data_IF_263680587285
#
_entry.id   IF_263680587285
#
_cell.length_a   1.000
_cell.length_b   1.000
_cell.length_c   1.000
_cell.angle_alpha   90.00
_cell.angle_beta   90.00
_cell.angle_gamma   90.00
#
_symmetry.space_group_name_H-M   'P 1'
#
loop_
_entity.id
_entity.type
_entity.pdbx_description
1 polymer ?
#
# COMPACT_ATOMS: atom_id res chain seq x y z
N UNK A 1 -14.50 -15.72 -29.21
CA UNK A 1 -15.35 -17.06 -28.68
C UNK A 1 -16.04 -16.43 -26.85
N UNK A 2 -17.58 -16.56 -27.03
CA UNK A 2 -18.02 -16.11 -25.93
C UNK A 2 -17.66 -17.58 -24.95
N UNK A 3 -17.10 -18.05 -23.78
CA UNK A 3 -17.06 -18.70 -22.59
C UNK A 3 -17.41 -17.71 -21.85
N UNK A 4 -18.16 -18.51 -21.07
CA UNK A 4 -18.59 -18.30 -19.60
C UNK A 4 -18.56 -19.33 -18.43
N UNK A 5 -16.87 -19.35 -18.04
CA UNK A 5 -16.86 -20.14 -16.86
C UNK A 5 -17.81 -20.19 -15.82
N UNK A 6 -18.30 -20.80 -14.94
CA UNK A 6 -19.15 -20.99 -13.51
C UNK A 6 -17.72 -19.89 -12.55
N UNK A 7 -17.84 -19.44 -11.65
CA UNK A 7 -16.47 -19.03 -11.04
C UNK A 7 -15.97 -19.75 -10.05
N UNK A 8 -17.16 -20.74 -9.74
CA UNK A 8 -16.16 -22.03 -8.99
C UNK A 8 -15.15 -23.45 -10.10
N UNK A 9 -15.21 -22.75 -11.53
CA UNK A 9 -14.18 -22.97 -12.67
C UNK A 9 -13.41 -22.63 -12.65
N UNK A 10 -13.14 -20.77 -12.73
CA UNK A 10 -12.47 -19.89 -12.84
C UNK A 10 -11.54 -20.30 -11.83
N UNK A 11 -9.80 -20.54 -12.97
CA UNK A 11 -8.59 -20.69 -12.05
C UNK A 11 -8.19 -18.76 -11.23
N UNK A 12 -8.74 -18.57 -10.76
CA UNK A 12 -8.25 -17.36 -9.63
C UNK A 12 -8.77 -17.06 -8.60
N UNK A 13 -7.32 -16.78 -7.52
CA UNK A 13 -7.49 -16.79 -6.17
C UNK A 13 -8.01 -15.65 -5.93
N UNK A 14 -8.20 -14.58 -4.97
CA UNK A 14 -9.20 -13.60 -4.37
C UNK A 14 -8.64 -13.11 -2.99
N UNK A 15 -8.08 -12.16 -3.16
CA UNK A 15 -7.54 -11.36 -1.28
C UNK A 15 -8.92 -10.24 -1.19
N UNK A 16 -9.69 -10.32 -0.49
CA UNK A 16 -10.54 -8.85 -0.19
C UNK A 16 -9.95 -7.90 0.71
N UNK A 17 -9.96 -6.94 1.03
CA UNK A 17 -9.49 -5.74 1.44
C UNK A 17 -10.10 -6.48 3.19
N UNK A 18 -10.70 -6.64 3.75
CA UNK A 18 -10.87 -7.60 4.65
C UNK A 18 -10.58 -9.06 4.91
N UNK A 19 -10.22 -9.51 4.15
CA UNK A 19 -9.86 -10.56 4.25
C UNK A 19 -10.96 -11.94 4.18
N UNK A 20 -11.76 -11.64 4.43
CA UNK A 20 -13.32 -12.29 4.21
C UNK A 20 -12.55 -13.95 4.66
N UNK A 21 -12.13 -13.93 5.93
CA UNK A 21 -11.91 -15.15 6.43
C UNK A 21 -13.55 -15.79 7.03
N UNK A 22 -13.74 -17.02 6.82
CA UNK A 22 -14.66 -17.86 7.50
C UNK A 22 -14.55 -17.76 8.88
N UNK A 23 -15.46 -16.96 9.66
CA UNK A 23 -15.41 -16.96 11.50
C UNK A 23 -15.47 -17.82 11.97
N UNK A 24 -16.62 -18.87 11.70
CA UNK A 24 -16.48 -20.00 12.10
C UNK A 24 -15.95 -21.78 11.78
N UNK A 25 -14.63 -21.61 10.93
CA UNK A 25 -13.16 -22.13 10.93
C UNK A 25 -11.96 -21.84 11.27
N UNK A 26 -11.28 -22.24 12.20
CA UNK A 26 -10.17 -22.52 12.63
C UNK A 26 -9.20 -21.85 11.02
N UNK A 27 -8.11 -21.30 11.37
CA UNK A 27 -6.95 -21.19 10.22
C UNK A 27 -6.78 -22.26 9.14
N UNK A 28 -6.76 -23.83 9.51
CA UNK A 28 -6.85 -24.95 9.07
C UNK A 28 -7.60 -25.38 7.98
N UNK A 29 -8.93 -24.28 9.03
CA UNK A 29 -10.41 -25.13 8.25
C UNK A 29 -10.46 -24.25 6.82
N UNK A 30 -9.95 -22.83 7.05
CA UNK A 30 -10.28 -21.87 5.91
C UNK A 30 -9.31 -22.14 4.93
N UNK A 31 -8.06 -22.43 5.28
CA UNK A 31 -7.38 -23.20 3.96
C UNK A 31 -7.34 -24.37 3.54
N UNK A 32 -8.22 -25.46 4.47
CA UNK A 32 -8.54 -26.67 3.81
C UNK A 32 -9.66 -26.40 2.81
N UNK A 33 -10.72 -25.69 3.32
CA UNK A 33 -11.56 -25.52 2.67
C UNK A 33 -11.63 -25.35 1.21
N UNK A 34 -10.54 -24.19 0.88
CA UNK A 34 -10.17 -24.27 -0.55
C UNK A 34 -9.22 -25.21 -1.54
N UNK A 35 -8.38 -26.12 -0.46
CA UNK A 35 -7.22 -26.54 -0.79
C UNK A 35 -7.55 -27.88 -2.08
N UNK A 36 -6.78 -28.39 -2.65
CA UNK A 36 -6.93 -29.26 -3.61
C UNK A 36 -6.66 -30.54 -3.17
N UNK A 37 -5.96 -30.44 -1.75
CA UNK A 37 -5.80 -32.04 -1.12
C UNK A 37 -5.01 -31.03 0.19
N UNK A 38 -5.71 -32.08 1.10
CA UNK A 38 -5.07 -31.98 2.55
C UNK A 38 -3.32 -31.74 2.52
N UNK A 39 -2.21 -32.05 1.55
CA UNK A 39 -1.16 -31.92 1.58
C UNK A 39 -0.97 -30.75 1.31
N UNK A 40 -1.46 -30.63 0.23
CA UNK A 40 -1.41 -28.60 -0.21
C UNK A 40 -1.82 -27.47 0.65
N UNK A 41 -3.09 -27.99 1.51
CA UNK A 41 -3.59 -27.43 2.71
C UNK A 41 -2.05 -27.48 3.85
N UNK A 42 -1.37 -28.38 4.37
CA UNK A 42 -0.19 -28.64 5.20
C UNK A 42 0.96 -27.86 4.61
N UNK A 43 1.31 -28.07 3.28
CA UNK A 43 2.29 -27.47 2.91
C UNK A 43 2.25 -25.86 2.70
N UNK A 44 1.03 -25.25 2.73
CA UNK A 44 0.61 -23.88 2.63
C UNK A 44 0.26 -23.11 4.40
N UNK A 45 0.24 -23.94 4.91
CA UNK A 45 0.58 -23.72 6.50
C UNK A 45 1.57 -23.60 7.00
N UNK A 46 3.12 -24.35 6.60
CA UNK A 46 3.84 -24.31 6.80
C UNK A 46 5.17 -23.03 6.10
N UNK A 47 4.29 -23.07 4.93
CA UNK A 47 5.01 -22.05 4.20
C UNK A 47 4.37 -20.45 4.61
N UNK A 48 3.34 -20.38 5.11
CA UNK A 48 3.26 -19.08 5.87
C UNK A 48 3.03 -18.87 7.00
N UNK A 49 4.03 -19.89 7.64
CA UNK A 49 4.15 -19.62 9.15
C UNK A 49 3.50 -19.88 10.24
N UNK A 50 2.10 -20.66 9.91
CA UNK A 50 0.99 -20.68 10.21
C UNK A 50 0.45 -21.80 11.40
N UNK A 51 1.58 -22.72 11.08
CA UNK A 51 1.43 -24.06 12.18
C UNK A 51 0.53 -23.94 13.72
N UNK A 52 1.74 -23.20 14.07
CA UNK A 52 1.03 -22.65 15.59
C UNK A 52 -0.46 -22.10 15.69
N UNK A 53 -1.18 -21.41 14.35
CA UNK A 53 -1.90 -21.12 14.52
C UNK A 53 -3.19 -21.79 14.24
N UNK A 54 -2.87 -22.96 13.49
CA UNK A 54 -3.84 -23.74 12.62
C UNK A 54 -4.92 -23.61 13.73
N UNK A 55 -5.44 -23.93 14.70
CA UNK A 55 -6.43 -24.43 15.46
C UNK A 55 -7.30 -22.78 15.98
N UNK A 56 -6.73 -21.83 15.59
CA UNK A 56 -6.64 -20.80 15.77
C UNK A 56 -8.22 -20.18 14.83
N UNK A 57 -9.05 -19.31 15.77
CA UNK A 57 -10.32 -18.70 14.81
C UNK A 57 -9.73 -16.99 14.60
N UNK A 58 -10.46 -16.80 13.44
CA UNK A 58 -10.14 -15.32 12.90
C UNK A 58 -9.98 -14.25 13.77
N UNK A 59 -11.33 -14.40 14.92
CA UNK A 59 -11.66 -13.03 15.87
C UNK A 59 -10.03 -13.14 16.61
N UNK A 60 -9.12 -13.98 16.51
CA UNK A 60 -8.09 -14.00 17.49
C UNK A 60 -6.61 -13.97 16.67
N UNK A 61 -6.66 -13.41 15.50
CA UNK A 61 -5.57 -13.22 14.64
C UNK A 61 -5.33 -11.51 14.88
N UNK A 62 -3.91 -11.84 15.00
CA UNK A 62 -3.63 -10.14 14.15
C UNK A 62 -3.64 -9.66 12.92
N UNK A 63 -4.05 -8.60 12.61
CA UNK A 63 -4.28 -8.02 11.07
C UNK A 63 -3.41 -9.04 9.73
N UNK A 64 -1.79 -8.89 10.20
CA UNK A 64 -0.95 -9.90 9.11
C UNK A 64 -1.42 -11.55 9.43
N UNK A 65 -1.50 -12.06 10.68
CA UNK A 65 -1.91 -13.20 10.97
C UNK A 65 -3.22 -13.87 9.98
N UNK A 66 -3.97 -12.75 9.90
CA UNK A 66 -5.29 -13.07 8.69
C UNK A 66 -5.12 -12.54 7.17
N UNK A 67 -4.35 -12.00 7.36
CA UNK A 67 -3.71 -11.78 5.46
C UNK A 67 -3.12 -13.29 5.06
N UNK A 68 -1.82 -13.91 5.71
CA UNK A 68 -1.49 -14.84 5.42
C UNK A 68 -2.35 -16.00 5.45
N UNK A 69 -3.36 -16.02 6.26
CA UNK A 69 -4.51 -17.30 6.36
C UNK A 69 -5.34 -16.94 4.88
N UNK A 70 -5.75 -15.63 4.66
CA UNK A 70 -6.49 -15.22 3.28
C UNK A 70 -5.83 -15.57 2.42
N UNK A 71 -4.19 -15.02 1.82
CA UNK A 71 -3.49 -15.36 0.64
C UNK A 71 -3.11 -16.79 0.41
N UNK A 72 -3.19 -17.47 2.26
CA UNK A 72 -3.13 -19.15 1.84
C UNK A 72 -4.34 -19.53 1.16
N UNK A 73 -5.72 -19.61 1.83
CA UNK A 73 -6.79 -19.69 1.48
C UNK A 73 -6.44 -19.54 -0.35
N UNK A 74 -6.29 -18.21 -0.56
CA UNK A 74 -6.60 -17.86 -2.03
C UNK A 74 -5.33 -19.08 -3.05
N UNK A 75 -4.16 -19.34 -2.85
CA UNK A 75 -3.29 -19.99 -3.12
C UNK A 75 -3.74 -21.87 -2.96
N UNK A 76 -4.36 -21.68 -2.20
CA UNK A 76 -4.60 -23.31 -1.83
C UNK A 76 -5.13 -23.59 -3.13
N UNK A 77 -6.16 -23.26 -3.89
CA UNK A 77 -6.67 -23.41 -5.33
C UNK A 77 -5.44 -23.27 -6.34
N UNK A 78 -4.56 -23.69 -6.26
CA UNK A 78 -3.83 -23.64 -7.15
C UNK A 78 -3.91 -22.53 -8.78
N UNK A 79 -4.46 -21.32 -8.02
CA UNK A 79 -4.91 -20.19 -9.06
C UNK A 79 -3.83 -19.62 -10.11
N UNK A 80 -4.04 -19.64 -11.78
CA UNK A 80 -3.23 -19.32 -12.22
C UNK A 80 -3.47 -17.45 -12.30
N UNK A 81 -4.71 -16.88 -11.72
CA UNK A 81 -4.40 -15.59 -11.44
C UNK A 81 -4.47 -15.55 -10.03
N UNK A 82 -4.17 -13.94 -9.61
CA UNK A 82 -4.28 -14.17 -8.09
C UNK A 82 -4.32 -12.28 -8.09
N UNK A 83 -6.06 -12.45 -7.47
CA UNK A 83 -6.53 -10.76 -7.72
C UNK A 83 -5.98 -10.49 -5.98
N UNK A 84 -5.72 -9.46 -5.46
CA UNK A 84 -5.40 -8.60 -4.56
C UNK A 84 -5.79 -7.05 -4.02
N UNK A 85 -6.63 -7.45 -3.44
CA UNK A 85 -7.58 -5.80 -3.40
C UNK A 85 -7.09 -5.34 -1.98
N UNK A 86 -6.38 -4.35 -2.03
CA UNK A 86 -5.89 -3.62 -1.11
C UNK A 86 -5.20 -3.78 0.36
N UNK A 87 -4.48 -5.36 0.06
CA UNK A 87 -3.80 -5.78 0.82
C UNK A 87 -3.39 -5.82 2.18
N UNK A 88 -2.92 -4.80 2.30
CA UNK A 88 -2.15 -4.36 3.43
C UNK A 88 -2.95 -2.96 3.64
N UNK A 89 -4.00 -2.62 3.16
CA UNK A 89 -4.13 -1.43 3.65
C UNK A 89 -4.96 -1.09 5.72
N UNK A 90 -4.97 -2.11 5.94
CA UNK A 90 -5.14 -2.12 7.56
C UNK A 90 -4.53 -2.34 8.15
N UNK A 91 -3.04 -2.00 8.04
CA UNK A 91 -2.01 -2.50 8.76
C UNK A 91 -1.23 -1.07 9.21
N UNK A 92 -0.43 -0.97 10.24
CA UNK A 92 0.25 -0.41 10.54
C UNK A 92 1.62 0.31 9.85
N UNK A 93 2.66 1.18 9.42
CA UNK A 93 3.53 0.99 9.00
C UNK A 93 4.48 0.29 8.85
N UNK A 94 4.81 -0.34 10.45
CA UNK A 94 5.86 -1.25 10.54
C UNK A 94 5.57 -2.63 9.81
N UNK A 95 3.99 -3.07 10.35
CA UNK A 95 3.60 -4.17 9.81
C UNK A 95 3.82 -4.56 8.11
N UNK A 96 3.30 -3.60 7.75
CA UNK A 96 3.14 -3.11 5.96
C UNK A 96 4.23 -3.56 5.63
N UNK A 97 5.77 -2.82 5.73
CA UNK A 97 6.65 -2.81 5.45
C UNK A 97 7.32 -4.32 5.60
N UNK A 98 7.16 -4.88 6.71
CA UNK A 98 7.44 -6.67 6.45
C UNK A 98 6.78 -7.33 5.76
N UNK A 99 5.19 -7.45 5.79
CA UNK A 99 4.66 -8.26 4.62
C UNK A 99 4.46 -8.23 3.52
N UNK A 100 4.76 -6.61 3.00
CA UNK A 100 5.94 -6.69 1.76
C UNK A 100 6.57 -7.12 1.20
N UNK A 101 7.86 -7.26 2.38
CA UNK A 101 9.05 -8.43 1.90
C UNK A 101 8.25 -9.57 2.01
N UNK A 102 7.57 -10.44 2.88
CA UNK A 102 7.21 -11.68 2.56
C UNK A 102 6.52 -11.93 1.35
N UNK A 103 5.13 -11.19 0.95
CA UNK A 103 4.44 -11.11 -0.17
C UNK A 103 5.58 -10.88 -1.87
N UNK A 104 6.55 -10.31 -1.26
CA UNK A 104 7.53 -10.19 -2.62
C UNK A 104 7.59 -11.99 -2.61
N UNK A 105 8.58 -12.34 -1.42
CA UNK A 105 9.07 -14.02 -1.56
C UNK A 105 8.15 -14.97 -1.91
N UNK A 106 6.63 -15.07 -1.41
CA UNK A 106 5.12 -15.51 -1.98
C UNK A 106 5.23 -15.72 -3.52
N UNK A 107 4.83 -14.01 -3.56
CA UNK A 107 4.50 -14.04 -4.96
C UNK A 107 5.74 -14.83 -6.13
N UNK A 108 6.92 -14.56 -5.59
CA UNK A 108 8.13 -15.03 -6.58
C UNK A 108 8.39 -16.64 -6.38
N UNK A 109 8.15 -17.16 -4.96
CA UNK A 109 7.86 -19.06 -5.21
C UNK A 109 7.13 -19.51 -6.03
N UNK A 110 5.74 -18.65 -6.14
CA UNK A 110 4.39 -19.37 -6.86
C UNK A 110 4.80 -18.71 -8.30
N UNK A 111 4.99 -17.86 -8.75
CA UNK A 111 5.24 -17.60 -10.25
C UNK A 111 3.56 -17.29 -11.08
N UNK A 112 3.02 -16.74 -9.88
CA UNK A 112 1.77 -16.79 -10.59
C UNK A 112 1.31 -15.23 -11.40
N UNK A 113 0.73 -15.08 -12.11
CA UNK A 113 0.39 -13.46 -12.75
C UNK A 113 -0.89 -13.07 -11.41
N UNK A 114 -0.04 -11.60 -10.93
CA UNK A 114 -1.17 -10.82 -9.76
C UNK A 114 -1.19 -10.05 -10.30
N UNK A 115 -2.38 -9.55 -10.16
CA UNK A 115 -3.33 -8.19 -10.23
C UNK A 115 -3.53 -7.72 -8.72
N UNK A 116 -2.99 -6.67 -8.70
CA UNK A 116 -2.78 -6.09 -7.17
C UNK A 116 -3.45 -4.62 -7.68
N UNK A 117 -4.04 -4.44 -6.91
CA UNK A 117 -4.70 -2.52 -6.56
C UNK A 117 -4.50 -2.27 -5.27
N UNK A 118 -3.77 -1.21 -5.43
CA UNK A 118 -3.36 -0.09 -4.14
C UNK A 118 -3.18 1.25 -4.37
N UNK A 119 -3.47 1.92 -3.35
CA UNK A 119 -2.93 3.92 -3.27
C UNK A 119 -1.69 3.97 -3.14
N UNK A 120 -1.34 2.73 -2.39
CA UNK A 120 0.14 3.08 -1.81
C UNK A 120 1.31 3.00 -2.54
N UNK A 121 2.03 4.14 -2.72
CA UNK A 121 2.81 3.92 -3.61
C UNK A 121 4.46 3.34 -3.60
N UNK A 122 4.34 2.87 -2.56
CA UNK A 122 5.53 2.20 -1.99
C UNK A 122 5.64 0.58 -2.56
N UNK A 123 3.97 0.37 -1.95
CA UNK A 123 3.29 -1.02 -2.41
C UNK A 123 3.69 -1.25 -3.21
N UNK A 124 2.81 -0.60 -4.75
CA UNK A 124 2.83 -0.33 -5.94
C UNK A 124 4.20 -0.66 -6.53
N UNK A 125 5.51 0.55 -6.06
CA UNK A 125 6.72 0.60 -6.89
C UNK A 125 7.25 -0.61 -6.30
N UNK A 126 7.19 -1.69 -4.89
CA UNK A 126 8.05 -2.87 -4.59
C UNK A 126 7.29 -4.04 -5.41
N UNK A 127 6.13 -3.89 -5.66
CA UNK A 127 5.47 -5.45 -5.82
C UNK A 127 4.63 -5.61 -7.33
N UNK A 128 4.64 -4.28 -8.25
CA UNK A 128 4.35 -4.26 -9.32
C UNK A 128 5.68 -3.89 -10.49
N UNK A 129 5.57 -5.02 -11.88
CA UNK A 129 6.30 -4.46 -12.64
C UNK A 129 5.41 -3.83 -13.82
N UNK A 130 4.55 -3.37 -14.05
CA UNK A 130 3.34 -2.51 -14.58
C UNK A 130 2.57 -2.15 -14.16
N UNK A 131 2.38 -0.91 -14.63
CA UNK A 131 1.09 -0.34 -13.59
C UNK A 131 -0.02 0.46 -14.87
N UNK A 132 -0.87 0.30 -13.87
CA UNK A 132 -2.29 0.60 -14.69
C UNK A 132 -2.62 2.05 -14.11
N UNK A 133 -2.77 3.31 -14.39
CA UNK A 133 -3.47 4.37 -13.56
C UNK A 133 -5.14 4.59 -14.27
N UNK A 134 -6.45 4.40 -13.29
CA UNK A 134 -7.39 4.66 -13.59
C UNK A 134 -7.65 5.52 -12.80
N UNK A 135 -8.54 6.25 -13.95
CA UNK A 135 -9.41 7.87 -13.42
C UNK A 135 -10.47 7.11 -14.06
N UNK A 136 -11.93 7.58 -13.68
CA UNK A 136 -13.08 7.91 -14.20
C UNK A 136 -13.96 6.54 -14.93
N UNK A 137 -13.19 5.38 -14.07
CA UNK A 137 -13.20 3.87 -15.30
C UNK A 137 -12.37 3.74 -16.03
N UNK A 138 -11.58 4.60 -16.67
CA UNK A 138 -10.83 4.57 -17.67
C UNK A 138 -9.25 4.60 -17.24
N UNK A 139 -8.79 4.00 -18.01
CA UNK A 139 -6.88 3.70 -18.22
C UNK A 139 -6.40 5.40 -18.70
N UNK A 140 -5.61 5.84 -17.67
CA UNK A 140 -5.33 6.52 -17.96
C UNK A 140 -3.65 6.89 -18.39
N UNK A 141 -3.56 5.66 -18.05
CA UNK A 141 -1.74 5.65 -17.74
C UNK A 141 -1.11 3.76 -17.93
N UNK A 142 -0.30 3.44 -18.61
CA UNK A 142 -0.09 2.47 -18.57
C UNK A 142 1.73 2.40 -19.02
N UNK A 143 2.15 1.84 -18.01
CA UNK A 143 3.74 1.69 -18.08
C UNK A 143 4.41 0.84 -17.63
N UNK A 144 5.21 0.17 -17.72
CA UNK A 144 6.55 -0.22 -16.43
C UNK A 144 6.81 0.58 -15.48
N UNK A 145 7.00 -0.38 -14.16
CA UNK A 145 6.67 0.68 -13.01
C UNK A 145 8.32 1.56 -12.87
N UNK A 146 9.06 1.39 -13.37
CA UNK A 146 10.34 2.26 -13.48
C UNK A 146 9.83 3.31 -14.38
N UNK A 147 9.07 3.36 -15.82
CA UNK A 147 8.66 4.42 -16.37
C UNK A 147 7.53 5.41 -16.34
N UNK A 148 6.74 4.78 -14.82
CA UNK A 148 5.71 4.99 -14.88
C UNK A 148 6.06 6.40 -13.64
N UNK A 149 7.28 5.68 -12.67
CA UNK A 149 7.74 6.62 -11.94
C UNK A 149 8.92 7.46 -11.74
N UNK A 150 9.50 7.69 -13.21
CA UNK A 150 10.03 8.57 -13.72
C UNK A 150 9.92 9.55 -14.44
N UNK A 151 8.40 8.80 -15.53
CA UNK A 151 7.77 9.68 -16.58
C UNK A 151 6.36 10.58 -15.95
N UNK A 152 6.56 10.24 -14.38
CA UNK A 152 5.35 11.00 -14.07
C UNK A 152 6.38 12.07 -14.03
N UNK A 153 5.25 13.61 -13.66
CA UNK A 153 6.12 14.58 -13.18
C UNK A 153 6.18 14.78 -11.89
N UNK A 154 6.53 13.56 -11.53
CA UNK A 154 7.62 13.46 -10.41
C UNK A 154 8.81 14.23 -10.23
N UNK A 155 8.62 14.97 -11.35
CA UNK A 155 10.09 15.63 -11.73
C UNK A 155 10.45 16.77 -10.62
N UNK A 156 10.95 16.32 -9.70
CA UNK A 156 11.81 17.16 -9.14
C UNK A 156 10.86 18.67 -7.91
N UNK A 157 9.21 18.19 -7.74
CA UNK A 157 8.42 18.65 -6.55
C UNK A 157 7.91 17.64 -5.94
N UNK A 158 8.68 17.40 -4.44
CA UNK A 158 8.26 16.43 -3.33
C UNK A 158 7.06 17.57 -2.74
N UNK A 159 5.85 16.94 -3.03
CA UNK A 159 4.88 17.25 -2.40
C UNK A 159 4.38 16.79 -0.97
N UNK A 160 4.37 17.97 -0.12
CA UNK A 160 4.14 17.18 1.38
C UNK A 160 3.21 18.03 1.89
N UNK A 161 2.12 17.35 2.92
CA UNK A 161 1.36 18.15 3.19
C UNK A 161 1.69 19.08 4.93
N UNK A 162 1.56 19.86 5.49
CA UNK A 162 1.61 20.58 6.00
C UNK A 162 0.99 21.50 6.74
N UNK A 163 0.85 21.07 8.46
CA UNK A 163 -0.52 22.51 8.65
C UNK A 163 0.44 23.85 9.61
N UNK A 164 -0.12 24.65 9.00
CA UNK A 164 0.02 26.12 9.42
C UNK A 164 -0.43 26.31 11.38
N UNK A 165 1.25 25.80 11.95
CA UNK A 165 1.32 26.44 13.49
C UNK A 165 1.25 27.85 13.63
N UNK A 166 1.63 28.45 12.99
CA UNK A 166 1.87 30.11 13.32
C UNK A 166 2.50 30.58 12.30
N UNK A 167 1.92 32.29 12.02
CA UNK A 167 2.10 32.75 10.84
C UNK A 167 3.09 34.24 11.59
N UNK A 168 3.95 34.75 11.27
CA UNK A 168 5.08 35.97 11.86
C UNK A 168 5.04 36.95 10.46
N UNK A 169 4.99 38.17 10.54
CA UNK A 169 4.94 39.43 9.87
C UNK A 169 6.10 40.31 10.50
N UNK A 170 7.20 40.28 9.48
CA UNK A 170 8.18 40.81 10.04
C UNK A 170 8.46 41.62 8.87
N UNK A 171 8.39 43.25 8.87
CA UNK A 171 8.62 44.44 7.58
C UNK A 171 8.57 43.75 6.15
N UNK A 172 8.98 43.26 5.86
CA UNK A 172 8.57 42.62 4.46
C UNK A 172 8.58 41.03 4.02
N UNK A 173 8.85 40.64 4.97
CA UNK A 173 8.72 39.08 5.16
C UNK A 173 7.93 38.35 6.01
N UNK A 174 7.16 37.26 5.49
CA UNK A 174 6.26 36.74 6.77
C UNK A 174 6.97 35.38 6.45
N UNK A 175 7.11 34.71 7.88
CA UNK A 175 7.13 33.80 7.84
C UNK A 175 5.98 32.58 8.81
N UNK A 176 5.92 31.61 7.56
CA UNK A 176 4.91 29.99 8.19
C UNK A 176 5.95 29.49 9.15
N UNK A 177 5.25 28.59 10.60
CA UNK A 177 5.91 27.88 10.87
C UNK A 177 4.97 26.66 11.00
N UNK A 178 5.63 25.83 9.83
CA UNK A 178 4.73 24.55 9.61
C UNK A 178 4.94 23.41 10.45
N UNK A 179 3.68 22.40 10.44
CA UNK A 179 4.00 21.14 11.10
C UNK A 179 3.54 19.90 9.89
N UNK A 180 4.93 19.14 9.68
CA UNK A 180 5.20 18.10 8.52
C UNK A 180 5.54 16.77 8.90
N UNK A 181 4.80 16.28 9.39
CA UNK A 181 4.98 14.65 9.94
C UNK A 181 4.32 14.96 11.50
N UNK A 182 6.23 14.61 12.20
CA UNK A 182 6.39 15.28 13.17
C UNK A 182 7.63 16.77 13.50
N UNK A 183 8.25 16.80 12.42
CA UNK A 183 8.97 17.83 12.10
C UNK A 183 8.31 19.10 12.21
N UNK A 184 9.02 20.30 12.61
CA UNK A 184 8.66 21.78 12.44
C UNK A 184 9.47 22.31 11.25
N UNK A 185 9.25 22.91 10.05
CA UNK A 185 9.59 23.55 9.16
C UNK A 185 9.00 25.08 8.95
N UNK A 186 10.25 26.00 8.85
CA UNK A 186 9.64 27.53 8.53
C UNK A 186 9.76 27.64 6.99
N UNK A 187 8.80 28.31 6.57
CA UNK A 187 8.94 28.74 5.38
C UNK A 187 8.77 30.47 5.33
N UNK A 188 9.41 31.19 4.72
CA UNK A 188 9.97 32.70 4.50
C UNK A 188 9.45 32.61 3.10
N UNK A 189 8.15 34.05 2.92
CA UNK A 189 7.53 34.72 2.13
C UNK A 189 8.12 35.48 1.69
N UNK A 190 7.77 36.56 0.68
CA UNK A 190 7.69 38.02 0.49
C UNK A 190 6.54 38.46 0.72
N UNK A 191 6.21 39.80 1.16
CA UNK A 191 5.18 40.07 1.49
C UNK A 191 4.18 40.49 0.56
N UNK A 192 4.75 40.27 -0.77
CA UNK A 192 4.24 40.83 -1.99
C UNK A 192 3.67 39.06 -2.61
N UNK A 193 4.30 38.06 -1.86
CA UNK A 193 3.53 36.29 -2.66
C UNK A 193 2.92 36.42 -1.44
N UNK A 194 2.73 36.62 -0.01
CA UNK A 194 1.64 36.15 1.02
C UNK A 194 0.19 37.17 0.43
N UNK A 195 0.65 38.42 0.30
CA UNK A 195 -0.32 39.20 -0.25
C UNK A 195 -1.32 38.58 -1.58
N UNK A 196 -0.82 38.66 -2.34
CA UNK A 196 -0.76 37.48 -3.56
C UNK A 196 -1.61 36.31 -3.57
N UNK A 197 -1.21 35.66 -2.75
CA UNK A 197 -1.69 34.02 -3.20
C UNK A 197 -1.78 33.16 -1.88
N UNK A 198 -1.81 33.94 -0.37
CA UNK A 198 -1.84 33.56 0.95
C UNK A 198 -2.72 34.10 1.95
N UNK A 199 -3.13 35.46 1.54
CA UNK A 199 -3.92 36.14 2.49
C UNK A 199 -4.64 35.73 3.15
N UNK A 200 -5.58 34.45 2.55
CA UNK A 200 -6.81 34.39 2.98
C UNK A 200 -6.24 32.73 3.83
N UNK A 201 -5.18 32.18 4.26
CA UNK A 201 -4.58 31.39 5.16
C UNK A 201 -4.69 31.51 6.43
N UNK A 202 -5.35 30.52 6.79
CA UNK A 202 -5.25 30.86 8.79
C UNK A 202 -4.36 29.34 9.09
N UNK A 203 -4.52 30.16 10.64
CA UNK A 203 -3.67 28.85 11.76
C UNK A 203 -4.42 27.87 11.61
N UNK A 204 -3.96 27.02 11.18
CA UNK A 204 -4.63 24.90 11.36
C UNK A 204 -4.71 24.62 9.82
N UNK A 205 -5.06 25.92 9.01
CA UNK A 205 -4.68 25.30 7.22
C UNK A 205 -4.01 23.59 7.12
N UNK A 206 -4.11 23.05 6.64
CA UNK A 206 -3.07 22.35 5.71
C UNK A 206 -2.76 22.69 4.30
N UNK A 207 -1.81 23.09 4.26
CA UNK A 207 -1.09 23.53 3.29
C UNK A 207 -0.31 22.46 2.21
N UNK A 208 -0.30 22.31 1.23
CA UNK A 208 0.48 21.93 -0.08
C UNK A 208 2.02 22.20 -0.12
N UNK A 209 3.00 21.64 0.02
CA UNK A 209 4.47 22.30 0.21
C UNK A 209 4.75 21.89 -1.29
N UNK A 210 5.50 22.23 -1.89
CA UNK A 210 6.02 21.84 -3.21
C UNK A 210 7.45 22.37 -3.10
N UNK A 211 8.54 21.23 -2.59
CA UNK A 211 10.00 21.27 -2.51
C UNK A 211 10.61 20.68 -3.87
N UNK A 212 11.27 22.09 -4.27
CA UNK A 212 11.97 21.59 -5.79
C UNK A 212 13.20 20.72 -4.87
N UNK A 213 13.55 19.60 -5.50
CA UNK A 213 14.54 18.58 -4.98
C UNK A 213 15.76 18.89 -5.74
N UNK A 214 16.57 19.72 -5.39
CA UNK A 214 18.07 19.55 -6.03
C UNK A 214 18.90 18.79 -5.15
N UNK A 215 19.31 17.83 -5.23
CA UNK A 215 19.95 17.21 -5.15
C UNK A 215 19.88 16.49 -3.65
N UNK A 216 19.20 15.70 -3.28
CA UNK A 216 18.55 15.29 -2.07
C UNK A 216 20.00 14.33 -1.57
N UNK A 217 20.56 14.86 -0.49
CA UNK A 217 21.36 14.44 0.70
C UNK A 217 20.72 13.54 1.49
N UNK A 218 22.07 12.44 1.71
CA UNK A 218 21.78 11.17 2.58
C UNK A 218 22.00 11.72 3.90
N UNK A 219 21.54 12.47 4.82
CA UNK A 219 22.34 12.66 5.95
C UNK A 219 22.53 11.98 7.04
N UNK A 220 21.91 10.62 7.06
CA UNK A 220 22.00 9.36 8.31
C UNK A 220 21.27 8.49 8.02
N UNK A 221 21.34 7.18 8.52
CA UNK A 221 20.83 6.13 8.33
C UNK A 221 19.78 6.40 9.55
N UNK A 222 18.43 6.24 9.78
CA UNK A 222 17.87 6.59 11.42
C UNK A 222 18.26 4.59 12.05
N UNK A 223 18.80 4.58 12.90
CA UNK A 223 18.85 3.01 13.10
C UNK A 223 16.96 2.92 14.10
N UNK A 224 16.56 1.49 14.13
CA UNK A 224 15.14 1.32 14.30
C UNK A 224 15.42 1.07 15.27
#
# INVERSE_FOLDING_TARGET
>A
KNVNLAIQKRKIGFVFQNYALFPNMSVKENISYAATSKQKAEELLSLMNLENLAKIYPKNLSGGQAQRVALARALAREPQILLLDEPLSALDFKMRSFLQDELVKILQHFKITTLLVSHDLAEIYKLSHRILELSDGKIIKDARTNEFFTSSNLSAKLRLSATLLEMKKSDILVIFTLLLNQDIVKITLSEEEFLKSYKDVKIGDTLLLSIKAFNPIIVGKLDK
#
